data_IF_349624526783
#
_entry.id   IF_349624526783
#
_cell.length_a   1.000
_cell.length_b   1.000
_cell.length_c   1.000
_cell.angle_alpha   90.00
_cell.angle_beta   90.00
_cell.angle_gamma   90.00
#
_symmetry.space_group_name_H-M   'P 1'
#
loop_
_entity.id
_entity.type
_entity.pdbx_description
1 polymer ?
#
# COMPACT_ATOMS: atom_id res chain seq x y z
N UNK A 1 10.74 17.05 20.02
CA UNK A 1 9.51 17.48 19.62
C UNK A 1 8.63 16.67 18.37
N UNK A 2 7.80 16.62 18.17
CA UNK A 2 7.37 15.43 16.75
C UNK A 2 7.46 16.55 16.10
N UNK A 3 8.28 15.73 15.14
CA UNK A 3 8.56 16.50 13.72
C UNK A 3 7.17 15.87 12.64
N UNK A 4 6.84 16.72 11.79
CA UNK A 4 5.65 17.00 11.28
C UNK A 4 4.17 17.07 11.81
N UNK A 5 2.85 16.85 11.12
CA UNK A 5 1.57 17.27 11.14
C UNK A 5 0.98 15.91 11.50
N UNK A 6 0.14 15.85 12.68
CA UNK A 6 -1.00 15.15 13.45
C UNK A 6 -2.11 15.21 12.88
N UNK A 7 -2.98 14.58 12.33
CA UNK A 7 -4.55 14.71 12.27
C UNK A 7 -5.58 13.74 12.80
N UNK A 8 -6.39 14.14 13.50
CA UNK A 8 -7.39 12.99 13.88
C UNK A 8 -8.16 13.36 13.74
N UNK A 9 -9.14 12.02 13.01
CA UNK A 9 -10.76 12.20 12.51
C UNK A 9 -11.59 11.30 13.56
N UNK A 10 -12.55 12.11 14.15
CA UNK A 10 -13.07 11.43 15.07
C UNK A 10 -14.40 11.45 14.19
N UNK A 11 -14.82 10.53 13.51
CA UNK A 11 -15.94 10.05 12.58
C UNK A 11 -16.05 10.25 11.04
N UNK A 12 -14.40 10.81 10.52
CA UNK A 12 -14.09 10.71 9.29
C UNK A 12 -13.71 9.86 8.50
N UNK A 13 -13.86 9.21 7.45
CA UNK A 13 -13.00 8.37 6.49
C UNK A 13 -12.02 9.22 5.57
N UNK A 14 -10.55 8.77 5.29
CA UNK A 14 -9.86 9.01 4.34
C UNK A 14 -9.73 8.35 3.55
N UNK A 15 -10.70 8.33 1.82
CA UNK A 15 -10.17 7.93 0.87
C UNK A 15 -8.99 7.72 -0.05
N UNK A 16 -8.68 8.90 0.06
CA UNK A 16 -7.35 8.95 -0.66
C UNK A 16 -6.40 9.93 0.21
N UNK A 17 -5.05 9.44 -0.15
CA UNK A 17 -3.86 10.48 0.35
C UNK A 17 -2.56 10.15 -0.77
N UNK A 18 -2.26 11.46 -1.15
CA UNK A 18 -1.31 11.15 -2.15
C UNK A 18 -0.20 11.85 -1.79
N UNK A 19 1.01 11.08 -1.97
CA UNK A 19 2.38 12.02 -1.74
C UNK A 19 3.55 12.52 -2.79
N UNK A 20 3.98 13.19 -2.59
CA UNK A 20 4.79 13.68 -3.49
C UNK A 20 6.36 14.72 -2.92
N UNK A 21 7.49 13.89 -3.27
CA UNK A 21 8.61 14.10 -2.90
C UNK A 21 8.96 13.17 -1.75
N UNK A 22 9.80 13.52 -0.51
CA UNK A 22 9.95 12.88 0.60
C UNK A 22 9.32 12.95 1.35
N UNK A 23 8.22 11.84 2.26
CA UNK A 23 7.51 12.10 2.90
C UNK A 23 7.24 10.83 3.56
N UNK A 24 7.04 10.82 5.21
CA UNK A 24 6.46 9.72 5.78
C UNK A 24 5.06 10.19 6.29
N UNK A 25 4.62 8.64 6.80
CA UNK A 25 2.91 8.81 6.74
C UNK A 25 2.35 7.73 7.80
N UNK A 26 1.91 7.92 8.76
CA UNK A 26 1.42 7.25 9.64
C UNK A 26 0.53 7.15 9.96
N UNK A 27 -0.93 5.90 9.32
CA UNK A 27 -2.08 6.01 9.38
C UNK A 27 -2.36 4.71 10.20
N UNK A 28 -3.18 5.41 11.34
CA UNK A 28 -3.62 3.67 11.93
C UNK A 28 -5.01 4.12 11.93
N UNK A 29 -5.62 2.76 12.95
CA UNK A 29 -7.17 2.55 12.94
C UNK A 29 -8.29 2.98 11.55
N UNK A 30 -7.77 3.06 10.45
CA UNK A 30 -8.00 3.29 9.18
C UNK A 30 -9.17 2.32 9.14
N UNK A 31 -10.78 3.11 8.76
CA UNK A 31 -12.03 2.00 8.31
C UNK A 31 -12.40 2.77 7.67
N UNK A 32 -12.67 2.18 6.19
CA UNK A 32 -13.08 2.81 4.95
C UNK A 32 -13.59 1.70 3.88
N UNK A 33 -14.27 2.11 3.34
CA UNK A 33 -14.97 0.92 2.12
C UNK A 33 -13.65 0.90 1.02
N UNK A 34 -13.10 2.40 0.72
CA UNK A 34 -11.99 2.73 -0.19
C UNK A 34 -11.46 3.17 0.37
N UNK A 35 -9.71 3.01 0.08
CA UNK A 35 -8.62 3.76 0.38
C UNK A 35 -7.48 3.30 -0.42
N UNK A 36 -7.39 4.52 -1.63
CA UNK A 36 -6.20 4.87 -2.53
C UNK A 36 -4.97 5.60 -1.78
N UNK A 37 -3.70 5.03 -1.64
CA UNK A 37 -2.30 5.74 -1.64
C UNK A 37 -2.01 5.67 -3.06
N UNK A 38 -1.36 7.22 -3.27
CA UNK A 38 -0.82 7.29 -4.14
C UNK A 38 0.91 8.08 -3.70
N UNK A 39 1.88 7.51 -4.04
CA UNK A 39 3.10 7.81 -3.74
C UNK A 39 4.22 7.97 -4.82
N UNK A 40 4.72 9.72 -5.09
CA UNK A 40 5.29 10.03 -6.09
C UNK A 40 6.72 10.58 -5.37
N UNK A 41 7.52 9.71 -5.06
CA UNK A 41 8.97 9.89 -4.78
C UNK A 41 9.34 8.40 -3.64
N UNK A 42 9.70 9.25 -3.00
CA UNK A 42 10.56 8.49 -1.53
C UNK A 42 10.13 8.94 -0.09
N UNK A 43 10.07 7.34 0.73
CA UNK A 43 9.64 7.57 2.18
C UNK A 43 9.12 6.48 2.71
N UNK A 44 8.49 6.46 3.38
CA UNK A 44 7.56 5.42 3.96
C UNK A 44 5.93 5.70 4.54
N UNK A 45 5.63 4.69 4.36
CA UNK A 45 3.45 4.52 4.55
C UNK A 45 3.79 3.55 5.74
N UNK A 46 3.12 3.51 6.95
CA UNK A 46 2.88 2.28 7.80
C UNK A 46 1.17 2.50 8.57
N UNK A 47 1.00 1.44 7.40
CA UNK A 47 -0.68 1.31 7.89
C UNK A 47 -1.11 0.32 8.64
N UNK A 48 -2.32 0.64 9.19
CA UNK A 48 -3.20 -0.27 10.09
C UNK A 48 -4.84 -0.35 10.40
N UNK A 49 -5.48 -1.37 10.42
CA UNK A 49 -7.20 -0.79 10.14
C UNK A 49 -7.78 -2.31 8.97
N UNK A 50 -9.04 -1.50 8.62
CA UNK A 50 -9.26 -2.57 7.98
C UNK A 50 -9.96 -1.33 6.54
N UNK A 51 -9.78 -1.99 5.47
CA UNK A 51 -10.56 -1.71 4.30
C UNK A 51 -11.11 -2.46 3.27
N UNK A 52 -12.35 -2.34 2.39
CA UNK A 52 -13.19 -3.12 1.73
C UNK A 52 -12.05 -3.39 0.07
N UNK A 53 -11.44 -2.10 -0.18
CA UNK A 53 -10.83 -2.02 -1.23
C UNK A 53 -10.09 -1.12 -1.08
N UNK A 54 -8.51 -1.75 -0.98
CA UNK A 54 -7.20 -0.98 -1.34
C UNK A 54 -6.50 -0.97 -2.79
N UNK A 55 -6.01 0.00 -2.93
CA UNK A 55 -5.21 0.87 -3.97
C UNK A 55 -3.89 1.57 -3.74
N UNK A 56 -2.99 0.60 -4.33
CA UNK A 56 -1.88 1.52 -3.87
C UNK A 56 -1.11 1.83 -5.54
N UNK A 57 -1.01 3.10 -5.60
CA UNK A 57 -0.15 3.40 -6.80
C UNK A 57 1.41 4.12 -6.81
N UNK A 58 2.23 3.30 -6.43
CA UNK A 58 3.87 3.87 -6.05
C UNK A 58 4.64 4.12 -7.53
N UNK A 59 5.10 5.43 -7.52
CA UNK A 59 6.03 5.76 -8.21
C UNK A 59 7.19 5.95 -7.86
N UNK A 60 8.19 6.01 -7.73
CA UNK A 60 9.69 6.05 -7.25
C UNK A 60 10.23 4.84 -6.22
N UNK A 61 10.56 5.23 -5.34
CA UNK A 61 11.34 4.05 -4.42
C UNK A 61 11.11 5.02 -2.69
N UNK A 62 10.27 4.02 -2.36
CA UNK A 62 9.47 4.39 -1.32
C UNK A 62 8.97 2.58 -0.71
N UNK A 63 8.49 3.04 0.43
CA UNK A 63 8.18 1.65 1.40
C UNK A 63 6.87 1.73 1.69
N UNK A 64 5.98 0.78 1.90
CA UNK A 64 4.79 0.92 1.93
C UNK A 64 4.60 -0.59 2.91
N UNK A 65 4.77 -0.41 4.41
CA UNK A 65 4.05 -1.24 5.17
C UNK A 65 2.53 -1.25 5.77
N UNK A 66 1.65 -2.37 4.92
CA UNK A 66 0.42 -2.17 4.62
C UNK A 66 0.05 -3.59 5.48
N UNK A 67 1.28 -4.36 5.93
CA UNK A 67 0.75 -5.60 6.87
C UNK A 67 -0.63 -5.51 8.11
N UNK A 68 -0.69 -4.80 8.64
CA UNK A 68 -1.58 -4.68 9.77
C UNK A 68 -2.88 -3.86 8.77
N UNK A 69 -3.01 -3.80 7.55
CA UNK A 69 -4.11 -3.01 7.05
C UNK A 69 -4.85 -4.42 6.27
N UNK A 70 -5.69 -5.22 7.00
CA UNK A 70 -6.71 -5.99 6.19
C UNK A 70 -7.51 -5.22 5.10
N UNK A 71 -6.96 -6.42 3.82
CA UNK A 71 -8.20 -5.75 2.43
C UNK A 71 -8.82 -6.95 2.28
N UNK A 72 -10.18 -6.86 1.72
CA UNK A 72 -10.74 -7.69 1.12
C UNK A 72 -10.84 -7.62 0.07
N UNK A 73 -9.87 -6.50 -1.26
CA UNK A 73 -9.33 -6.79 -2.45
C UNK A 73 -8.44 -5.69 -2.03
N UNK A 74 -7.48 -5.72 -3.42
CA UNK A 74 -5.89 -4.89 -3.53
C UNK A 74 -5.74 -4.39 -4.69
N UNK A 75 -5.36 -3.62 -4.84
CA UNK A 75 -4.82 -3.37 -7.11
C UNK A 75 -3.86 -2.53 -6.55
N UNK A 76 -2.28 -3.54 -6.32
CA UNK A 76 -1.32 -2.73 -6.07
C UNK A 76 -0.52 -2.64 -7.60
N UNK A 77 -0.09 -1.14 -8.03
CA UNK A 77 0.80 -0.63 -9.08
C UNK A 77 2.06 -0.53 -8.19
N UNK A 78 3.34 -0.70 -8.79
CA UNK A 78 4.65 -0.08 -8.28
C UNK A 78 5.47 -0.13 -9.63
N UNK A 79 5.78 1.37 -9.75
CA UNK A 79 6.52 1.90 -10.55
C UNK A 79 7.96 1.97 -9.94
N UNK A 80 8.98 1.70 -10.56
CA UNK A 80 10.55 2.13 -9.83
C UNK A 80 10.95 0.90 -9.09
N UNK A 81 11.51 0.83 -7.59
CA UNK A 81 12.41 0.40 -6.69
C UNK A 81 11.72 0.14 -5.68
N UNK A 82 10.58 0.23 -5.20
CA UNK A 82 10.27 0.70 -3.79
C UNK A 82 9.52 -1.03 -3.81
N UNK A 83 8.92 -0.85 -1.92
CA UNK A 83 8.83 -2.31 -1.66
C UNK A 83 7.16 -1.84 -1.04
N UNK A 84 6.23 -2.61 -1.62
CA UNK A 84 5.03 -2.95 -1.15
C UNK A 84 4.48 -3.84 -0.14
N UNK A 85 4.11 -4.21 1.11
CA UNK A 85 3.97 -5.19 1.68
C UNK A 85 2.60 -4.68 2.46
N UNK A 86 1.58 -6.02 1.99
CA UNK A 86 0.27 -6.08 1.71
C UNK A 86 -0.63 -7.05 2.67
N UNK A 87 -1.49 -6.61 3.77
CA UNK A 87 -2.60 -8.11 3.69
C UNK A 87 -3.80 -7.64 2.73
N UNK A 88 -4.21 -8.48 2.01
CA UNK A 88 -4.93 -8.76 1.12
C UNK A 88 -5.85 -10.60 0.98
N UNK A 89 -7.03 -10.33 1.28
CA UNK A 89 -7.83 -11.97 1.95
C UNK A 89 -8.51 -12.53 0.52
N UNK A 90 -9.00 -11.79 -0.21
CA UNK A 90 -9.88 -12.08 -1.12
C UNK A 90 -9.26 -12.07 -2.51
N UNK A 91 -9.01 -10.77 -3.19
CA UNK A 91 -8.85 -10.55 -4.31
C UNK A 91 -7.61 -10.16 -4.67
N UNK A 92 -6.57 -10.39 -5.39
CA UNK A 92 -5.57 -9.40 -5.65
C UNK A 92 -4.95 -9.39 -7.12
N UNK A 93 -4.95 -8.00 -7.88
CA UNK A 93 -4.45 -7.42 -8.60
C UNK A 93 -3.30 -6.72 -8.32
N UNK A 94 -2.24 -7.40 -8.93
CA UNK A 94 -0.50 -7.20 -8.40
C UNK A 94 0.04 -6.95 -9.94
N UNK A 95 0.79 -5.58 -9.80
CA UNK A 95 2.02 -5.22 -10.99
C UNK A 95 3.05 -4.59 -10.39
N UNK A 96 3.76 -5.07 -11.19
CA UNK A 96 5.40 -4.65 -11.12
C UNK A 96 5.53 -4.02 -12.15
N UNK A 97 6.68 -2.53 -12.36
CA UNK A 97 7.26 -2.32 -13.47
C UNK A 97 8.34 -1.70 -13.23
N UNK A 98 9.81 -2.33 -13.62
CA UNK A 98 10.95 -1.82 -12.98
C UNK A 98 11.47 -3.18 -12.05
N UNK A 99 12.34 -2.66 -10.22
CA UNK A 99 13.13 -3.13 -9.81
C UNK A 99 11.97 -3.48 -8.91
N UNK A 100 11.15 -2.95 -8.45
CA UNK A 100 10.52 -3.17 -7.29
C UNK A 100 9.47 -4.37 -6.61
N UNK A 101 8.91 -4.67 -5.55
CA UNK A 101 8.77 -5.61 -4.74
C UNK A 101 7.27 -5.28 -4.11
N UNK A 102 6.74 -6.71 -4.38
CA UNK A 102 5.34 -6.73 -3.67
C UNK A 102 5.27 -7.87 -2.83
N UNK A 103 4.44 -7.66 -1.47
CA UNK A 103 4.83 -9.40 -0.70
C UNK A 103 3.43 -8.77 -0.18
N UNK A 104 3.05 -10.29 -0.19
CA UNK A 104 1.18 -9.93 0.76
C UNK A 104 1.60 -10.99 1.49
N UNK A 105 0.05 -10.81 2.39
CA UNK A 105 0.88 -11.79 3.77
C UNK A 105 -0.46 -12.88 3.33
N UNK A 106 -1.53 -12.66 3.32
CA UNK A 106 -2.78 -13.82 3.19
C UNK A 106 -3.07 -13.98 2.09
N UNK A 107 -3.21 -15.37 1.58
CA UNK A 107 -3.75 -16.22 0.58
C UNK A 107 -4.53 -15.96 -0.03
N UNK A 108 -4.68 -15.10 -1.61
CA UNK A 108 -6.09 -14.33 -2.12
C UNK A 108 -6.66 -15.45 -2.55
N UNK A 109 -8.28 -15.64 -2.44
CA UNK A 109 -9.43 -16.69 -3.59
C UNK A 109 -8.74 -16.37 -4.94
N UNK A 110 -8.44 -15.10 -5.43
CA UNK A 110 -7.93 -14.51 -6.48
C UNK A 110 -6.84 -13.81 -6.84
N UNK A 111 -5.89 -14.39 -7.72
CA UNK A 111 -4.55 -14.09 -7.97
C UNK A 111 -4.13 -13.86 -8.86
N UNK A 112 -3.69 -12.48 -9.39
CA UNK A 112 -3.44 -12.05 -10.77
C UNK A 112 -2.05 -10.69 -10.51
N UNK A 113 -1.53 -11.85 -11.46
CA UNK A 113 0.30 -10.80 -10.96
C UNK A 113 0.85 -10.41 -11.91
N UNK A 114 1.65 -9.18 -12.37
CA UNK A 114 2.01 -9.06 -13.84
C UNK A 114 3.54 -7.98 -13.58
N UNK A 115 4.45 -8.86 -13.72
CA UNK A 115 5.94 -8.38 -13.45
C UNK A 115 6.65 -8.35 -14.49
N UNK A 116 6.81 -6.67 -14.89
CA UNK A 116 7.91 -6.14 -16.06
C UNK A 116 9.35 -6.11 -15.41
N UNK A 117 10.27 -6.14 -16.45
CA UNK A 117 11.79 -6.04 -15.75
C UNK A 117 11.79 -7.29 -14.77
N UNK A 118 12.40 -7.01 -13.41
CA UNK A 118 13.84 -7.32 -12.62
C UNK A 118 12.66 -7.76 -11.38
N UNK A 119 11.28 -7.11 -11.14
CA UNK A 119 10.84 -7.16 -9.93
C UNK A 119 10.44 -8.28 -9.45
N UNK A 120 9.62 -8.36 -8.25
CA UNK A 120 9.18 -9.77 -7.76
C UNK A 120 7.85 -9.41 -6.85
N UNK A 121 6.38 -10.13 -7.28
CA UNK A 121 5.69 -10.70 -6.44
C UNK A 121 5.62 -11.38 -5.66
N UNK A 122 5.25 -11.49 -4.16
CA UNK A 122 5.45 -12.73 -3.55
C UNK A 122 4.78 -13.21 -1.77
N UNK A 123 3.72 -13.98 -2.00
CA UNK A 123 3.76 -14.51 -0.23
C UNK A 123 4.60 -14.32 0.56
N UNK A 124 4.70 -13.43 1.80
CA UNK A 124 5.61 -12.98 2.64
C UNK A 124 5.17 -14.70 3.62
N UNK A 125 6.51 -14.77 3.69
CA UNK A 125 7.11 -16.14 4.68
C UNK A 125 7.12 -16.17 6.12
#
# INVERSE_FOLDING_TARGET
MKEGFIFEFVNGSINTLTFNGKQNAYITELDAKYFHLAINGFGQSLLSGHVEHFIVSLNGAAQVEASSLESQSGKINVSGSGLVKINVVSELDAKVNGSGRIEYLAKPNSLETHVNDSGSISLSQ
#
